data_IF_804802242078
#
_entry.id   IF_804802242078
#
_cell.length_a   1.000
_cell.length_b   1.000
_cell.length_c   1.000
_cell.angle_alpha   90.00
_cell.angle_beta   90.00
_cell.angle_gamma   90.00
#
_symmetry.space_group_name_H-M   'P 1'
#
loop_
_entity.id
_entity.type
_entity.pdbx_description
1 polymer ?
#
# COMPACT_ATOMS: atom_id res chain seq x y z
N UNK A 1 -29.02 -23.25 39.48
CA UNK A 1 -29.32 -23.26 38.02
C UNK A 1 -28.77 -21.63 37.04
N UNK A 2 -27.48 -21.82 36.91
CA UNK A 2 -26.69 -20.44 36.77
C UNK A 2 -26.72 -20.78 35.27
N UNK A 3 -26.90 -19.69 34.28
CA UNK A 3 -26.50 -19.29 32.99
C UNK A 3 -25.38 -19.21 32.86
N UNK A 4 -24.57 -20.19 32.32
CA UNK A 4 -23.17 -19.89 32.01
C UNK A 4 -22.83 -19.78 30.34
N UNK A 5 -24.01 -19.03 29.65
CA UNK A 5 -23.61 -18.87 28.46
C UNK A 5 -23.84 -17.03 28.02
N UNK A 6 -23.48 -16.64 27.92
CA UNK A 6 -22.98 -15.15 27.22
C UNK A 6 -21.53 -15.51 26.83
N UNK A 7 -21.54 -16.04 26.32
CA UNK A 7 -20.87 -16.26 25.18
C UNK A 7 -20.31 -14.91 24.36
N UNK A 8 -20.24 -13.41 24.47
CA UNK A 8 -20.20 -12.31 24.05
C UNK A 8 -19.40 -12.79 22.46
N UNK A 9 -20.59 -13.20 21.91
CA UNK A 9 -20.67 -13.41 20.14
C UNK A 9 -20.85 -12.46 19.44
N UNK A 10 -20.63 -10.58 19.90
CA UNK A 10 -20.14 -9.62 19.98
C UNK A 10 -18.89 -8.74 20.15
N UNK A 11 -17.55 -9.77 20.41
CA UNK A 11 -16.57 -9.13 20.37
C UNK A 11 -16.30 -9.16 18.95
N UNK A 12 -17.01 -8.41 18.22
CA UNK A 12 -16.89 -7.51 17.34
C UNK A 12 -15.48 -6.92 16.99
N UNK A 13 -14.41 -8.19 16.55
CA UNK A 13 -13.14 -7.46 16.22
C UNK A 13 -12.91 -7.14 14.61
N UNK A 14 -13.70 -6.21 14.00
CA UNK A 14 -13.99 -5.64 12.70
C UNK A 14 -12.76 -5.09 12.03
N UNK A 15 -12.08 -5.81 11.38
CA UNK A 15 -10.56 -5.63 10.56
C UNK A 15 -9.93 -4.06 10.90
N UNK A 16 -10.76 -2.72 10.81
CA UNK A 16 -10.29 -1.76 11.12
C UNK A 16 -9.81 -1.72 12.57
N UNK A 17 -10.42 -2.40 13.88
CA UNK A 17 -10.42 -2.29 14.70
C UNK A 17 -8.91 -2.60 15.15
N UNK A 18 -8.88 -4.28 14.62
CA UNK A 18 -7.66 -5.16 14.62
C UNK A 18 -6.22 -4.36 14.35
N UNK A 19 -6.42 -4.05 13.18
CA UNK A 19 -5.17 -3.08 12.63
C UNK A 19 -4.88 -1.72 13.55
N UNK A 20 -6.07 -1.32 14.17
CA UNK A 20 -5.98 -0.05 15.08
C UNK A 20 -5.13 -0.23 16.49
N UNK A 21 -5.56 -1.87 17.06
CA UNK A 21 -4.87 -2.34 17.79
C UNK A 21 -3.50 -2.50 17.61
N UNK A 22 -3.69 -3.35 16.46
CA UNK A 22 -1.44 -3.84 16.27
C UNK A 22 -1.25 -2.45 15.69
N UNK A 23 -1.60 -1.04 15.44
CA UNK A 23 -0.76 -0.51 15.14
C UNK A 23 -0.22 -0.10 16.21
N UNK A 24 -1.24 0.39 17.25
CA UNK A 24 -0.81 1.26 18.79
C UNK A 24 0.06 0.37 19.18
N UNK A 25 -0.15 -0.79 19.41
CA UNK A 25 1.11 -1.70 20.06
C UNK A 25 2.20 -1.75 19.00
N UNK A 26 2.39 -1.71 18.04
CA UNK A 26 3.80 -1.57 17.41
C UNK A 26 4.07 -0.17 16.89
N UNK A 27 3.54 0.81 16.83
CA UNK A 27 3.91 2.15 16.27
C UNK A 27 4.80 2.60 17.51
N UNK A 28 5.56 2.95 18.93
CA UNK A 28 6.44 3.06 20.07
C UNK A 28 7.51 2.50 19.27
N UNK A 29 7.82 1.38 19.00
CA UNK A 29 8.78 0.39 18.44
C UNK A 29 8.94 0.70 16.98
N UNK A 30 8.63 0.92 16.35
CA UNK A 30 8.24 1.17 14.89
C UNK A 30 9.26 2.85 15.02
N UNK A 31 8.69 3.48 15.57
CA UNK A 31 9.31 4.90 15.84
C UNK A 31 10.62 4.85 16.15
N UNK A 32 11.36 3.99 17.20
CA UNK A 32 12.39 4.07 18.13
C UNK A 32 13.44 3.44 17.26
N UNK A 33 12.83 2.01 16.64
CA UNK A 33 13.86 1.62 15.33
C UNK A 33 14.03 2.53 14.37
N UNK A 34 13.38 3.01 13.22
CA UNK A 34 13.67 4.26 12.82
C UNK A 34 14.52 5.10 13.19
N UNK A 35 14.30 5.63 14.19
CA UNK A 35 15.24 7.01 14.97
C UNK A 35 16.72 6.61 15.25
N UNK A 36 16.86 4.97 15.81
CA UNK A 36 18.13 4.37 16.07
C UNK A 36 18.59 4.33 14.42
N UNK A 37 18.02 3.40 13.82
CA UNK A 37 18.63 3.17 12.14
C UNK A 37 19.36 4.56 11.10
N UNK A 38 18.55 5.33 11.53
CA UNK A 38 18.37 7.14 11.05
C UNK A 38 19.79 7.72 11.52
N UNK A 39 19.91 7.46 13.24
CA UNK A 39 20.75 8.38 14.21
C UNK A 39 22.48 7.22 13.72
N UNK A 40 22.11 6.07 13.32
CA UNK A 40 23.63 5.38 13.13
C UNK A 40 23.86 5.11 11.28
N UNK A 41 23.38 5.41 10.50
CA UNK A 41 23.63 5.78 9.60
C UNK A 41 23.90 6.85 8.80
N UNK A 42 23.10 8.13 9.78
CA UNK A 42 23.96 9.58 9.84
C UNK A 42 25.69 9.01 10.23
N UNK A 43 25.63 8.80 11.08
CA UNK A 43 26.96 8.51 11.82
C UNK A 43 28.23 7.98 10.71
N UNK A 44 27.48 6.95 10.04
CA UNK A 44 28.00 5.69 9.20
C UNK A 44 29.25 6.74 8.11
N UNK A 45 30.13 6.57 8.32
CA UNK A 45 31.53 6.34 6.84
C UNK A 45 30.92 6.60 5.77
N UNK A 46 30.30 5.11 5.17
CA UNK A 46 29.58 4.37 4.50
C UNK A 46 28.11 3.84 4.78
N UNK A 47 27.17 5.10 4.68
CA UNK A 47 26.09 4.77 4.47
C UNK A 47 25.28 3.49 3.71
N UNK A 48 24.67 2.16 4.24
CA UNK A 48 23.89 1.04 3.83
C UNK A 48 22.91 1.55 3.21
N UNK A 49 22.01 1.84 3.52
CA UNK A 49 20.48 2.57 3.14
C UNK A 49 20.54 3.71 2.76
N UNK A 50 19.16 4.31 2.51
CA UNK A 50 18.74 5.81 2.23
C UNK A 50 18.30 6.23 3.62
N UNK A 51 19.21 7.51 3.84
CA UNK A 51 18.47 7.87 5.19
C UNK A 51 17.56 8.82 5.02
N UNK A 52 16.87 9.46 3.56
CA UNK A 52 15.93 10.36 3.31
C UNK A 52 15.04 9.77 3.06
N UNK A 53 14.83 8.74 2.36
CA UNK A 53 13.75 7.76 2.43
C UNK A 53 13.18 7.32 4.19
N UNK A 54 14.13 6.90 5.28
CA UNK A 54 13.70 6.77 6.38
C UNK A 54 13.20 7.44 7.03
N UNK A 55 14.00 8.70 6.73
CA UNK A 55 13.37 9.76 7.59
C UNK A 55 11.71 10.30 7.18
N UNK A 56 11.71 9.90 5.95
CA UNK A 56 10.05 10.70 4.89
C UNK A 56 9.21 9.24 5.74
N UNK A 57 9.76 8.20 5.88
CA UNK A 57 9.05 7.29 6.55
C UNK A 57 8.42 7.61 7.46
N UNK A 58 9.61 7.61 8.92
CA UNK A 58 9.56 7.71 10.28
C UNK A 58 8.56 9.15 10.12
N UNK A 59 8.51 10.69 9.39
CA UNK A 59 7.56 11.93 9.46
C UNK A 59 6.26 10.98 8.50
N UNK A 60 5.67 10.28 8.10
CA UNK A 60 4.93 9.63 7.80
C UNK A 60 3.60 8.67 8.27
N UNK A 61 4.44 7.59 9.04
CA UNK A 61 4.26 7.31 10.38
C UNK A 61 3.57 7.86 11.22
N UNK A 62 4.29 8.88 11.65
CA UNK A 62 3.62 9.84 12.66
C UNK A 62 2.35 10.88 12.21
N UNK A 63 2.18 10.97 11.28
CA UNK A 63 1.19 11.40 10.34
C UNK A 63 0.04 10.44 10.45
N UNK A 64 0.02 9.38 10.27
CA UNK A 64 -0.51 8.16 10.57
C UNK A 64 -1.31 7.95 11.83
N UNK A 65 -0.23 8.23 12.55
CA UNK A 65 -0.61 8.17 14.37
C UNK A 65 -1.35 8.95 14.43
N UNK A 66 -1.32 10.33 14.23
CA UNK A 66 -1.86 11.39 14.64
C UNK A 66 -3.58 11.43 13.67
N UNK A 67 -3.67 10.57 12.69
CA UNK A 67 -4.33 11.15 11.89
C UNK A 67 -4.62 12.24 11.07
N UNK A 68 -3.41 12.39 10.59
CA UNK A 68 -3.26 13.95 9.85
C UNK A 68 -2.51 13.59 8.18
N UNK A 69 -2.16 12.19 8.22
CA UNK A 69 -1.41 11.56 6.94
C UNK A 69 -2.62 12.00 5.58
N UNK A 70 -1.70 12.96 4.70
CA UNK A 70 -2.34 13.13 3.48
C UNK A 70 -1.69 11.95 2.21
N UNK A 71 -2.40 11.60 1.83
CA UNK A 71 -1.80 10.95 0.63
C UNK A 71 -1.86 11.78 -0.73
N UNK A 72 -2.62 12.62 -0.82
CA UNK A 72 -2.54 14.11 -2.02
C UNK A 72 -2.97 15.11 -1.34
N UNK A 73 -2.60 16.31 -1.71
CA UNK A 73 -2.78 17.95 -0.84
C UNK A 73 -3.97 17.84 -0.83
N UNK A 74 -5.32 17.51 -1.59
CA UNK A 74 -6.83 17.37 -1.77
C UNK A 74 -7.01 16.67 -1.16
N UNK A 75 -6.54 15.52 -0.36
CA UNK A 75 -7.13 14.33 0.65
C UNK A 75 -7.33 14.99 1.64
N UNK A 76 -8.98 14.47 2.53
CA UNK A 76 -8.38 14.68 4.35
C UNK A 76 -7.48 14.00 4.62
N UNK A 77 -7.00 14.31 5.82
CA UNK A 77 -5.85 13.73 6.56
C UNK A 77 -6.52 12.30 7.38
N UNK A 78 -5.91 11.70 7.26
CA UNK A 78 -6.63 10.21 8.12
C UNK A 78 -5.33 9.42 7.95
N UNK A 79 -5.85 7.59 8.33
CA UNK A 79 -4.99 6.65 8.45
C UNK A 79 -5.40 6.15 7.24
N UNK A 80 -4.36 5.64 6.58
CA UNK A 80 -4.35 5.27 5.05
C UNK A 80 -3.71 3.77 4.67
N UNK A 81 -4.41 2.62 4.78
CA UNK A 81 -4.08 1.35 5.16
C UNK A 81 -2.58 1.12 4.09
N UNK A 82 -3.17 1.15 2.57
CA UNK A 82 -2.15 1.04 1.65
C UNK A 82 -0.85 1.91 1.85
N UNK A 83 -1.02 3.11 2.48
CA UNK A 83 0.43 3.67 2.52
C UNK A 83 1.48 3.27 4.09
N UNK A 84 0.14 3.09 5.14
CA UNK A 84 0.76 2.37 6.40
C UNK A 84 1.47 0.88 5.54
N UNK A 85 0.87 0.10 4.90
CA UNK A 85 1.63 -1.10 4.34
C UNK A 85 2.89 -0.72 3.84
N UNK A 86 3.04 0.10 3.08
CA UNK A 86 4.37 0.46 2.65
C UNK A 86 4.98 1.05 3.68
N UNK A 87 4.43 1.75 4.27
CA UNK A 87 5.64 2.56 5.16
C UNK A 87 5.86 1.02 6.55
N UNK A 88 5.08 0.25 6.81
CA UNK A 88 5.46 -1.02 7.68
C UNK A 88 6.41 -1.45 7.00
N UNK A 89 6.35 -1.94 6.04
CA UNK A 89 7.58 -2.88 5.11
C UNK A 89 8.81 -1.94 5.07
N UNK A 90 8.65 -0.88 5.22
CA UNK A 90 10.33 -0.01 5.66
C UNK A 90 10.87 -0.25 6.49
N UNK A 91 9.84 -0.26 7.46
CA UNK A 91 10.79 -0.88 8.92
C UNK A 91 11.11 -2.03 9.03
N UNK A 92 10.08 -3.31 8.75
CA UNK A 92 10.68 -4.44 8.39
C UNK A 92 12.04 -4.26 7.78
N UNK A 93 11.69 -4.17 6.71
CA UNK A 93 13.29 -4.40 5.86
C UNK A 93 14.30 -3.50 6.70
N UNK A 94 14.22 -2.51 8.13
CA UNK A 94 15.84 -2.19 8.81
C UNK A 94 15.52 -2.77 10.10
N UNK A 95 14.16 -3.47 10.45
CA UNK A 95 14.58 -4.53 11.79
C UNK A 95 15.30 -5.72 12.15
N UNK A 96 16.12 -5.72 12.71
CA UNK A 96 16.57 -7.50 12.58
C UNK A 96 15.99 -8.53 13.02
N UNK A 97 15.87 -9.16 12.74
CA UNK A 97 14.68 -10.83 12.98
C UNK A 97 14.82 -10.80 14.63
N UNK A 98 15.88 -10.75 15.38
CA UNK A 98 15.58 -11.03 16.81
C UNK A 98 15.39 -9.56 17.93
N UNK A 99 15.31 -8.90 16.90
CA UNK A 99 14.60 -7.51 17.70
C UNK A 99 13.37 -7.59 18.65
N UNK A 100 13.04 -7.41 19.90
CA UNK A 100 12.10 -8.02 20.95
C UNK A 100 10.49 -7.58 20.26
N UNK A 101 10.72 -6.69 19.47
CA UNK A 101 9.25 -6.19 18.79
C UNK A 101 9.10 -6.78 17.54
N UNK A 102 9.99 -7.11 17.01
CA UNK A 102 9.75 -7.75 15.39
C UNK A 102 8.68 -8.93 14.88
N UNK A 103 8.15 -9.47 16.19
CA UNK A 103 6.79 -10.31 16.21
C UNK A 103 5.51 -9.59 16.25
N UNK A 104 5.62 -8.21 16.52
CA UNK A 104 4.65 -7.50 16.37
C UNK A 104 4.38 -6.78 15.29
N UNK A 105 5.54 -5.92 14.75
CA UNK A 105 5.48 -5.56 13.26
C UNK A 105 5.51 -6.41 12.23
N UNK A 106 6.01 -7.56 12.26
CA UNK A 106 5.45 -8.58 11.42
C UNK A 106 4.02 -8.94 11.31
N UNK A 107 3.21 -9.32 12.36
CA UNK A 107 2.03 -9.45 12.71
C UNK A 107 1.11 -8.00 12.19
N UNK A 108 1.55 -6.99 12.62
CA UNK A 108 1.03 -5.45 11.91
C UNK A 108 0.98 -5.73 10.13
N UNK A 109 1.78 -5.74 9.57
CA UNK A 109 2.40 -6.00 8.47
C UNK A 109 1.47 -7.00 7.38
N UNK A 110 1.50 -8.38 8.58
CA UNK A 110 0.44 -9.21 7.78
C UNK A 110 -0.86 -8.82 7.88
N UNK A 111 -1.25 -8.11 8.63
CA UNK A 111 -2.93 -7.38 8.49
C UNK A 111 -3.43 -6.52 7.44
N UNK A 112 -2.18 -5.38 7.55
CA UNK A 112 -2.56 -4.71 6.38
C UNK A 112 -2.11 -5.01 5.17
N UNK A 113 -1.53 -6.20 4.87
CA UNK A 113 -1.00 -6.79 3.58
C UNK A 113 -2.50 -7.39 3.33
N UNK A 114 -3.07 -8.42 3.82
CA UNK A 114 -4.52 -9.08 3.48
C UNK A 114 -5.64 -7.77 3.17
N UNK A 115 -5.35 -6.70 4.37
CA UNK A 115 -6.42 -5.71 3.77
C UNK A 115 -6.08 -5.05 2.57
N UNK A 116 -5.08 -4.98 2.17
CA UNK A 116 -4.75 -4.22 0.95
C UNK A 116 -5.32 -5.34 -0.36
N UNK A 117 -4.67 -6.77 0.19
CA UNK A 117 -5.11 -7.40 -1.15
C UNK A 117 -6.84 -7.97 -0.80
N UNK A 118 -7.13 -7.91 0.04
CA UNK A 118 -8.97 -7.82 0.08
C UNK A 118 -9.48 -6.22 -1.23
N UNK A 119 -8.85 -5.25 -0.70
CA UNK A 119 -9.30 -3.95 -1.46
C UNK A 119 -9.25 -4.27 -3.15
N UNK A 120 -7.80 -4.72 -3.39
CA UNK A 120 -7.33 -4.75 -5.05
C UNK A 120 -8.32 -6.01 -5.90
N UNK A 121 -9.19 -7.00 -4.82
CA UNK A 121 -9.77 -7.90 -5.41
C UNK A 121 -11.10 -7.33 -5.63
N UNK A 122 -11.91 -6.60 -4.62
CA UNK A 122 -13.21 -5.67 -4.81
C UNK A 122 -12.70 -4.93 -6.26
N UNK A 123 -11.80 -4.20 -5.96
CA UNK A 123 -11.60 -3.52 -7.37
C UNK A 123 -11.72 -4.06 -8.46
N UNK A 124 -11.18 -5.19 -8.80
CA UNK A 124 -10.56 -5.95 -9.87
C UNK A 124 -12.71 -6.45 -9.96
N UNK A 125 -13.24 -6.86 -8.62
CA UNK A 125 -15.01 -7.34 -9.28
C UNK A 125 -15.39 -6.29 -9.80
N UNK A 126 -15.42 -5.01 -9.47
CA UNK A 126 -16.22 -3.72 -9.72
C UNK A 126 -15.80 -3.37 -11.20
N UNK A 127 -14.43 -4.04 -11.78
CA UNK A 127 -13.97 -3.18 -13.23
C UNK A 127 -14.76 -3.97 -13.81
N UNK A 128 -16.54 -2.92 -14.89
CA UNK A 128 -16.69 -4.42 -16.04
C UNK A 128 -15.79 -4.90 -16.88
N UNK A 129 -15.48 -5.80 -17.42
CA UNK A 129 -15.01 -6.85 -18.31
C UNK A 129 -14.70 -5.74 -19.42
N UNK A 130 -13.55 -4.58 -19.97
CA UNK A 130 -13.53 -4.01 -20.89
C UNK A 130 -13.62 -5.30 -21.77
N UNK A 131 -14.69 -4.83 -23.07
CA UNK A 131 -14.80 -5.93 -24.58
C UNK A 131 -13.64 -6.10 -24.67
N UNK A 132 -12.83 -6.56 -25.28
CA UNK A 132 -11.42 -7.19 -26.62
C UNK A 132 -12.42 -6.99 -27.50
N UNK A 133 -12.56 -5.53 -28.14
CA UNK A 133 -12.33 -5.16 -29.13
C UNK A 133 -11.41 -5.48 -30.32
N UNK A 134 -12.12 -6.42 -30.73
CA UNK A 134 -11.24 -7.08 -32.23
C UNK A 134 -10.94 -6.35 -33.01
N UNK A 135 -9.64 -5.98 -33.30
CA UNK A 135 -9.56 -4.69 -34.11
C UNK A 135 -9.23 -5.55 -35.22
N UNK A 136 -10.52 -5.34 -36.14
CA UNK A 136 -11.01 -5.96 -37.38
C UNK A 136 -9.66 -5.49 -38.37
N UNK A 137 -8.48 -6.28 -38.97
CA UNK A 137 -7.26 -6.09 -39.75
C UNK A 137 -7.85 -5.66 -41.39
N UNK A 138 -8.82 -4.56 -41.14
CA UNK A 138 -8.74 -3.80 -42.73
C UNK A 138 -7.18 -3.70 -43.31
N UNK A 139 -7.45 -5.04 -43.90
CA UNK A 139 -6.47 -5.47 -45.25
C UNK A 139 -6.47 -3.68 -46.11
N UNK A 140 -5.25 -3.29 -46.41
CA UNK A 140 -4.79 -2.05 -47.58
C UNK A 140 -4.71 -3.12 -49.11
N UNK A 141 -5.72 -2.65 -49.45
CA UNK A 141 -6.35 -3.15 -51.32
C UNK A 141 -5.59 -1.68 -51.79
N UNK A 142 -4.23 -2.25 -52.66
CA UNK A 142 -3.66 -1.40 -53.15
C UNK A 142 -4.44 -1.55 -54.51
N UNK A 143 -4.65 -0.30 -54.81
CA UNK A 143 -5.00 -0.24 -56.26
C UNK A 143 -4.01 0.88 -56.98
N UNK A 144 -2.53 0.06 -57.86
CA UNK A 144 -2.35 0.44 -59.06
C UNK A 144 -3.32 -0.30 -60.13
N UNK A 145 -3.43 0.87 -61.37
CA UNK A 145 -3.75 0.42 -62.62
C UNK A 145 -4.01 1.71 -62.94
N UNK A 146 -3.50 2.38 -64.08
CA UNK A 146 -3.50 3.29 -65.13
C UNK A 146 -4.18 2.80 -66.10
N UNK A 147 -5.78 3.62 -66.58
CA UNK A 147 -4.94 4.27 -68.44
C UNK A 147 -6.38 5.12 -68.38
N UNK A 148 -7.12 5.70 -69.00
CA UNK A 148 -6.55 6.21 -70.38
C UNK A 148 -7.16 8.18 -70.56
N UNK A 149 -6.20 8.88 -71.42
CA UNK A 149 -6.24 9.71 -72.22
C UNK A 149 -7.85 10.22 -72.75
N UNK A 150 -7.78 11.53 -73.18
CA UNK A 150 -8.31 12.19 -74.18
C UNK A 150 -9.72 13.54 -74.16
N UNK A 151 -9.10 14.95 -74.38
CA UNK A 151 -9.92 15.68 -74.81
C UNK A 151 -10.58 16.48 -74.45
N UNK A 152 -9.81 17.72 -74.45
CA UNK A 152 -9.86 19.32 -75.32
C UNK A 152 -11.57 19.93 -74.68
N UNK A 153 -11.63 21.21 -74.25
CA UNK A 153 -11.73 22.43 -74.90
C UNK A 153 -11.65 23.68 -73.96
#
# INVERSE_FOLDING_TARGET
MIATDVRNRFVTSSRPQRIANRWNAAYPAMGTILDTVIQAQRAAQQPTVDVARLERVRRELGQQDRGTFKACTRSPGGFSIIDAFSQVREVVNVTSIDHADAGAILRLCAELADAVAETAVAHRAERPAVPVQSVDGGRPERADSEQTEGGTR
#
